data_IF_318168253328
#
_entry.id   IF_318168253328
#
_cell.length_a   1.000
_cell.length_b   1.000
_cell.length_c   1.000
_cell.angle_alpha   90.00
_cell.angle_beta   90.00
_cell.angle_gamma   90.00
#
_symmetry.space_group_name_H-M   'P 1'
#
loop_
_entity.id
_entity.type
_entity.pdbx_description
1 polymer ?
#
# COMPACT_ATOMS: atom_id res chain seq x y z
N UNK A 1 4.49 12.64 0.64
CA UNK A 1 2.64 12.02 0.06
C UNK A 1 3.14 10.92 1.61
N UNK A 2 1.87 10.59 1.69
CA UNK A 2 1.29 9.61 2.90
C UNK A 2 1.63 8.30 1.92
N UNK A 3 2.62 7.10 2.70
CA UNK A 3 2.82 6.00 1.86
C UNK A 3 2.70 4.87 2.85
N UNK A 4 1.86 3.69 2.97
CA UNK A 4 1.85 2.43 3.96
C UNK A 4 2.31 1.14 3.22
N UNK A 5 3.06 1.04 3.73
CA UNK A 5 3.78 -0.43 3.72
C UNK A 5 3.50 -1.81 4.59
N UNK A 6 3.05 -2.28 4.42
CA UNK A 6 2.61 -3.50 5.62
C UNK A 6 3.88 -4.07 6.08
N UNK A 7 4.48 -4.74 4.88
CA UNK A 7 5.81 -5.71 5.26
C UNK A 7 6.63 -5.60 4.31
N UNK A 8 8.17 -5.22 4.41
CA UNK A 8 9.15 -5.28 3.42
C UNK A 8 10.47 -6.27 3.87
N UNK A 9 10.82 -6.67 2.71
CA UNK A 9 11.87 -7.99 2.69
C UNK A 9 12.68 -7.97 1.75
N UNK A 10 13.69 -7.55 2.75
CA UNK A 10 15.02 -7.94 1.89
C UNK A 10 15.42 -9.02 1.50
N UNK A 11 15.94 -9.53 0.23
CA UNK A 11 16.49 -10.95 -0.13
C UNK A 11 17.96 -11.15 -0.15
N UNK A 12 19.10 -11.48 0.11
CA UNK A 12 20.00 -11.47 -0.39
C UNK A 12 21.01 -12.85 -0.85
N UNK A 13 21.06 -13.38 -1.61
CA UNK A 13 21.93 -14.40 -1.61
C UNK A 13 23.65 -14.30 -1.87
N UNK A 14 24.18 -14.42 -0.85
CA UNK A 14 25.88 -14.62 -0.58
C UNK A 14 26.65 -15.69 -0.64
N UNK A 15 27.35 -15.70 -1.32
CA UNK A 15 28.63 -17.12 -1.39
C UNK A 15 28.93 -18.06 -0.09
N UNK A 16 29.18 -17.30 0.77
CA UNK A 16 29.38 -17.73 2.76
C UNK A 16 28.92 -17.00 3.78
N UNK A 17 28.64 -17.57 4.56
CA UNK A 17 28.18 -16.85 5.88
C UNK A 17 28.98 -16.12 6.20
N UNK A 18 30.57 -15.46 6.40
CA UNK A 18 30.98 -14.38 6.51
C UNK A 18 30.52 -13.02 5.64
N UNK A 19 30.37 -13.44 4.61
CA UNK A 19 29.88 -12.68 3.26
C UNK A 19 28.44 -12.16 3.52
N UNK A 20 27.33 -13.07 4.39
CA UNK A 20 25.96 -13.12 4.34
C UNK A 20 25.92 -11.94 5.57
N UNK A 21 27.15 -12.11 6.69
CA UNK A 21 27.21 -11.33 7.90
C UNK A 21 27.60 -9.56 7.62
N UNK A 22 28.48 -9.54 6.70
CA UNK A 22 28.85 -8.65 5.72
C UNK A 22 27.84 -7.47 5.66
N UNK A 23 27.07 -8.11 4.73
CA UNK A 23 26.26 -7.58 3.74
C UNK A 23 24.82 -7.45 4.51
N UNK A 24 24.43 -7.97 5.91
CA UNK A 24 23.03 -7.62 6.66
C UNK A 24 23.54 -6.44 6.98
N UNK A 25 24.89 -6.75 7.76
CA UNK A 25 25.20 -5.38 8.74
C UNK A 25 25.52 -3.60 7.86
N UNK A 26 25.74 -4.03 6.45
CA UNK A 26 25.84 -2.80 5.30
C UNK A 26 24.45 -2.67 4.82
N UNK A 27 23.23 -3.48 4.90
CA UNK A 27 21.76 -3.30 4.25
C UNK A 27 21.27 -2.59 5.41
N UNK A 28 21.42 -2.73 6.57
CA UNK A 28 20.73 -2.58 7.78
C UNK A 28 21.14 -1.20 7.75
N UNK A 29 21.86 -0.54 7.96
CA UNK A 29 22.70 0.44 7.35
C UNK A 29 21.88 1.51 6.59
N UNK A 30 22.02 1.35 5.24
CA UNK A 30 21.84 1.65 3.77
C UNK A 30 20.52 1.97 4.00
N UNK A 31 19.30 0.80 4.26
CA UNK A 31 17.99 0.44 4.33
C UNK A 31 17.57 2.06 5.03
N UNK A 32 18.19 1.97 6.18
CA UNK A 32 17.55 3.32 6.88
C UNK A 32 17.95 4.65 6.62
N UNK A 33 19.09 5.19 6.01
CA UNK A 33 19.88 6.24 5.95
C UNK A 33 19.19 6.55 4.19
N UNK A 34 19.05 5.71 3.22
CA UNK A 34 19.22 5.65 1.80
C UNK A 34 18.29 5.41 1.11
N UNK A 35 18.10 4.14 1.28
CA UNK A 35 16.54 3.26 0.54
C UNK A 35 15.16 3.69 0.48
N UNK A 36 14.82 4.14 2.47
CA UNK A 36 13.88 4.98 2.54
C UNK A 36 13.78 6.01 2.37
N UNK A 37 14.47 7.35 2.18
CA UNK A 37 14.59 8.39 1.22
C UNK A 37 14.27 8.10 -0.63
N UNK A 38 14.81 7.45 -1.08
CA UNK A 38 14.46 6.81 -2.28
C UNK A 38 13.19 6.42 -2.46
N UNK A 39 12.80 5.38 -1.88
CA UNK A 39 11.40 4.71 -2.28
C UNK A 39 10.26 6.26 -1.73
N UNK A 40 10.26 6.91 -0.90
CA UNK A 40 9.89 8.01 -0.64
C UNK A 40 9.73 8.98 -1.97
N UNK A 41 10.74 9.40 -1.97
CA UNK A 41 10.92 10.03 -3.49
C UNK A 41 10.02 9.53 -4.61
N UNK A 42 10.44 8.19 -5.09
CA UNK A 42 9.74 7.70 -6.31
C UNK A 42 8.09 6.93 -5.64
N UNK A 43 7.52 6.79 -5.02
CA UNK A 43 6.28 6.21 -4.95
C UNK A 43 5.85 7.59 -4.40
N UNK A 44 6.30 9.28 -4.05
CA UNK A 44 5.26 10.18 -4.26
C UNK A 44 4.94 10.63 -5.52
N UNK A 45 6.60 10.37 -6.19
CA UNK A 45 5.98 11.11 -8.12
C UNK A 45 5.19 10.10 -8.82
N UNK A 46 4.84 8.98 -8.00
CA UNK A 46 3.54 8.35 -8.32
C UNK A 46 2.17 8.64 -8.58
N UNK A 47 2.10 9.05 -7.54
CA UNK A 47 1.03 9.22 -6.49
C UNK A 47 0.44 10.79 -7.04
N UNK A 48 -1.02 10.67 -7.06
CA UNK A 48 -1.32 11.95 -7.74
C UNK A 48 -2.32 11.92 -6.92
N UNK A 49 -3.13 13.43 -6.53
CA UNK A 49 -3.81 14.38 -5.44
C UNK A 49 -5.17 13.36 -5.75
N UNK A 50 -5.84 12.64 -4.59
CA UNK A 50 -7.14 12.04 -4.99
C UNK A 50 -7.60 10.85 -5.29
N UNK A 51 -5.97 10.36 -6.26
CA UNK A 51 -6.28 8.73 -6.74
C UNK A 51 -5.14 7.78 -5.24
N UNK A 52 -5.52 6.83 -4.70
CA UNK A 52 -4.84 5.81 -3.84
C UNK A 52 -4.59 4.08 -5.19
N UNK A 53 -3.14 4.23 -5.12
CA UNK A 53 -2.61 3.27 -5.49
C UNK A 53 -2.39 2.54 -4.46
N UNK A 54 -3.13 0.86 -4.70
CA UNK A 54 -3.23 -0.55 -3.82
C UNK A 54 -2.08 -1.25 -4.27
N UNK A 55 -1.01 -1.73 -4.32
CA UNK A 55 0.08 -3.00 -4.33
C UNK A 55 -0.36 -4.18 -3.40
N UNK A 56 -0.91 -5.37 -4.13
CA UNK A 56 -0.39 -6.43 -2.82
C UNK A 56 0.87 -6.76 -2.66
N UNK A 57 1.70 -6.61 -4.19
CA UNK A 57 2.94 -6.86 -3.91
C UNK A 57 3.74 -6.36 -4.56
N UNK A 58 5.03 -5.87 -4.50
CA UNK A 58 5.86 -5.13 -5.11
C UNK A 58 7.29 -6.29 -4.88
N UNK A 59 7.53 -6.56 -6.27
CA UNK A 59 9.02 -7.32 -6.13
C UNK A 59 9.60 -6.57 -7.05
N UNK A 60 11.24 -6.38 -6.56
CA UNK A 60 12.35 -5.72 -7.26
C UNK A 60 13.12 -6.97 -7.23
N UNK A 61 13.73 -6.99 -8.63
CA UNK A 61 14.98 -7.93 -9.07
C UNK A 61 16.05 -6.50 -8.91
N UNK A 62 17.02 -6.83 -7.94
CA UNK A 62 18.24 -5.77 -8.39
C UNK A 62 19.19 -6.52 -8.87
N UNK A 63 19.90 -7.60 -9.14
CA UNK A 63 20.70 -8.86 -9.95
C UNK A 63 21.50 -8.68 -8.92
N UNK A 64 22.94 -8.96 -9.28
CA UNK A 64 23.79 -9.74 -8.92
C UNK A 64 25.15 -8.23 -8.81
N UNK A 65 25.44 -8.34 -7.53
CA UNK A 65 26.62 -6.90 -7.26
C UNK A 65 28.05 -7.79 -6.74
N UNK A 66 28.62 -6.93 -6.94
CA UNK A 66 30.27 -7.09 -6.50
C UNK A 66 29.83 -6.70 -4.93
N UNK A 67 30.76 -6.99 -3.65
CA UNK A 67 30.93 -6.79 -2.32
C UNK A 67 31.41 -5.44 -1.96
N UNK A 68 32.05 -5.14 -3.14
CA UNK A 68 32.57 -3.61 -3.00
C UNK A 68 32.08 -2.58 -4.29
N UNK A 69 31.16 -2.88 -4.94
CA UNK A 69 30.38 -1.88 -5.25
C UNK A 69 29.74 -0.58 -4.34
N UNK A 70 29.96 0.55 -4.83
CA UNK A 70 29.44 1.75 -3.80
C UNK A 70 27.78 1.87 -3.70
N UNK A 71 27.70 2.72 -2.78
CA UNK A 71 26.40 2.32 -2.04
C UNK A 71 25.44 3.69 -3.01
N UNK A 72 26.11 4.77 -3.74
CA UNK A 72 25.62 5.45 -4.59
C UNK A 72 25.10 4.60 -6.17
N UNK A 73 25.88 3.44 -6.63
CA UNK A 73 25.84 2.33 -7.65
C UNK A 73 24.53 1.70 -7.13
N UNK A 74 24.45 1.19 -6.08
CA UNK A 74 23.05 0.38 -5.77
C UNK A 74 21.79 1.29 -5.45
N UNK A 75 22.24 2.47 -5.27
CA UNK A 75 20.64 3.45 -4.89
C UNK A 75 20.48 3.47 -6.34
N UNK A 76 20.83 3.76 -7.29
CA UNK A 76 20.37 4.30 -8.71
C UNK A 76 19.90 3.00 -9.20
N UNK A 77 20.90 1.69 -9.11
CA UNK A 77 19.73 0.29 -9.70
C UNK A 77 18.65 0.42 -8.86
N UNK A 78 18.38 0.66 -7.56
CA UNK A 78 17.08 0.27 -6.86
C UNK A 78 16.09 1.37 -7.37
N UNK A 79 16.55 2.95 -7.90
CA UNK A 79 15.87 3.88 -8.42
C UNK A 79 14.73 3.06 -9.47
N UNK A 80 15.83 2.26 -10.68
CA UNK A 80 15.47 2.09 -11.86
C UNK A 80 14.89 1.10 -11.90
N UNK A 81 14.91 0.05 -11.02
CA UNK A 81 14.40 -0.82 -10.80
C UNK A 81 12.69 -0.49 -10.05
N UNK A 82 12.67 -0.05 -9.19
CA UNK A 82 11.45 0.36 -8.71
C UNK A 82 10.49 1.10 -9.61
N UNK A 83 10.81 2.31 -10.25
CA UNK A 83 10.47 3.34 -11.25
C UNK A 83 10.03 1.79 -12.70
N UNK A 84 10.99 0.97 -12.77
CA UNK A 84 10.77 0.12 -13.58
C UNK A 84 9.20 -0.55 -13.74
N UNK A 85 9.63 -1.62 -12.39
CA UNK A 85 8.43 -2.22 -11.88
C UNK A 85 7.23 -1.52 -11.33
N UNK A 86 7.03 0.07 -10.74
CA UNK A 86 6.40 0.66 -10.76
C UNK A 86 5.06 1.02 -11.91
N UNK A 87 6.37 1.23 -12.75
CA UNK A 87 5.42 1.65 -14.22
C UNK A 87 4.97 0.10 -14.74
N UNK A 88 5.74 -0.99 -14.82
CA UNK A 88 5.02 -2.01 -14.95
C UNK A 88 3.49 -2.23 -14.75
N UNK A 89 3.64 -2.78 -13.53
CA UNK A 89 2.38 -3.01 -12.39
C UNK A 89 1.15 -2.04 -12.63
N UNK A 90 1.53 -0.21 -13.20
CA UNK A 90 0.25 0.17 -13.11
C UNK A 90 -0.30 0.39 -14.94
N UNK A 91 0.80 0.07 -15.41
CA UNK A 91 0.07 0.04 -16.88
C UNK A 91 -0.40 -1.29 -17.12
N UNK A 92 -0.07 -2.60 -16.36
CA UNK A 92 -1.04 -3.82 -16.27
C UNK A 92 -2.66 -3.29 -15.77
N UNK A 93 -2.66 -2.46 -14.88
CA UNK A 93 -4.59 -2.58 -14.43
C UNK A 93 -5.11 -1.67 -15.25
N UNK A 94 -4.33 -0.82 -16.68
CA UNK A 94 -5.48 -0.54 -17.64
C UNK A 94 -5.97 -0.86 -18.86
N UNK A 95 -4.89 -2.56 -18.68
CA UNK A 95 -5.61 -3.25 -20.22
C UNK A 95 -6.42 -4.18 -19.06
N UNK A 96 -7.81 -4.33 -20.27
CA UNK A 96 -8.85 -4.76 -19.48
C UNK A 96 -8.69 -6.06 -20.01
N UNK A 97 -7.39 -6.76 -19.92
CA UNK A 97 -7.29 -8.22 -19.98
C UNK A 97 -7.05 -8.95 -18.64
N UNK A 98 -8.35 -9.63 -18.48
CA UNK A 98 -8.81 -10.34 -17.48
C UNK A 98 -7.79 -11.65 -16.83
N UNK A 99 -6.44 -11.93 -17.72
CA UNK A 99 -5.63 -13.21 -17.53
C UNK A 99 -3.89 -12.88 -17.12
N UNK A 100 -3.89 -11.60 -16.84
CA UNK A 100 -2.64 -11.55 -15.95
C UNK A 100 -3.23 -11.00 -15.14
N UNK A 101 -2.69 -11.08 -13.55
CA UNK A 101 -3.13 -11.00 -12.35
C UNK A 101 -1.96 -9.69 -11.78
N UNK A 102 -2.06 -8.70 -12.28
CA UNK A 102 -2.03 -7.41 -12.18
C UNK A 102 -2.42 -6.96 -10.73
N UNK A 103 -1.90 -6.62 -9.97
CA UNK A 103 -2.60 -6.57 -8.04
C UNK A 103 -2.30 -5.32 -7.63
N UNK A 104 -2.33 -4.23 -8.74
CA UNK A 104 -2.46 -2.96 -8.70
C UNK A 104 -3.95 -2.47 -9.00
N UNK A 105 -4.80 -1.88 -7.85
CA UNK A 105 -5.78 -1.34 -7.85
C UNK A 105 -5.67 0.19 -7.87
N UNK A 106 -5.71 0.83 -8.63
CA UNK A 106 -6.20 2.26 -8.55
C UNK A 106 -7.39 2.79 -8.17
N UNK A 107 -7.96 3.50 -7.26
CA UNK A 107 -8.96 3.54 -6.20
C UNK A 107 -9.19 5.47 -6.39
N UNK A 108 -10.23 5.85 -6.33
CA UNK A 108 -10.33 6.80 -6.25
C UNK A 108 -10.21 7.21 -4.41
N UNK A 109 -10.34 8.50 -3.38
CA UNK A 109 -10.10 8.18 -2.29
C UNK A 109 -11.60 7.95 -1.47
N UNK A 110 -12.92 7.86 -3.03
CA UNK A 110 -14.00 7.49 -2.18
C UNK A 110 -13.98 6.19 -2.17
N UNK A 111 -13.60 5.70 -3.14
CA UNK A 111 -13.69 4.28 -3.02
C UNK A 111 -13.07 3.30 -2.02
N UNK A 112 -12.12 4.02 -1.69
CA UNK A 112 -11.17 3.75 -0.40
C UNK A 112 -12.25 4.03 0.83
N UNK A 113 -12.69 5.18 1.21
CA UNK A 113 -13.54 5.42 2.17
C UNK A 113 -14.99 4.27 2.67
N UNK A 114 -15.11 4.03 1.42
CA UNK A 114 -16.58 3.00 1.29
C UNK A 114 -15.97 1.64 1.90
N UNK A 115 -14.67 1.38 1.21
CA UNK A 115 -14.17 0.14 1.34
C UNK A 115 -13.95 0.37 2.82
N UNK A 116 -13.17 1.01 3.61
CA UNK A 116 -12.43 1.50 4.81
C UNK A 116 -14.16 0.88 5.78
N UNK A 117 -15.16 1.97 5.72
CA UNK A 117 -16.38 1.86 6.50
C UNK A 117 -16.63 0.07 6.51
N UNK A 118 -17.02 -0.57 5.09
CA UNK A 118 -17.75 -1.66 5.25
C UNK A 118 -16.65 -2.75 5.79
N UNK A 119 -15.71 -2.65 5.72
CA UNK A 119 -14.30 -3.50 6.50
C UNK A 119 -14.33 -3.26 7.77
N UNK A 120 -14.62 -1.82 8.94
CA UNK A 120 -15.00 -1.75 10.06
C UNK A 120 -15.93 -2.62 10.77
N UNK A 121 -17.40 -2.26 10.19
CA UNK A 121 -18.75 -2.55 9.86
C UNK A 121 -18.34 -4.27 9.72
N UNK A 122 -17.87 -4.91 9.23
CA UNK A 122 -17.88 -5.99 8.78
C UNK A 122 -17.23 -6.77 10.44
N UNK A 123 -15.85 -6.58 10.21
CA UNK A 123 -14.99 -7.45 11.02
C UNK A 123 -14.50 -6.14 12.63
N UNK A 124 -15.28 -5.58 12.51
CA UNK A 124 -14.88 -4.21 13.82
C UNK A 124 -13.88 -4.08 14.02
N UNK A 125 -12.64 -4.40 13.33
CA UNK A 125 -10.95 -3.67 13.60
C UNK A 125 -11.17 -3.27 12.53
N UNK A 126 -9.49 -2.37 12.35
CA UNK A 126 -9.13 -1.21 10.92
C UNK A 126 -8.77 -2.27 9.76
N UNK A 127 -8.24 -2.29 8.42
CA UNK A 127 -7.88 -2.78 7.98
C UNK A 127 -5.87 -2.34 8.07
N UNK A 128 -5.14 -2.73 7.76
CA UNK A 128 -3.69 -2.55 7.98
C UNK A 128 -3.02 -1.26 6.84
N UNK A 129 -3.88 -1.30 6.46
CA UNK A 129 -3.42 0.15 5.49
C UNK A 129 -3.96 1.21 6.26
N UNK A 130 -4.38 1.15 7.04
CA UNK A 130 -5.16 2.70 7.93
C UNK A 130 -3.84 3.17 9.03
N UNK A 131 -2.92 4.15 8.66
CA UNK A 131 -1.57 4.17 9.44
C UNK A 131 -1.89 4.81 10.97
N UNK A 132 -3.04 4.84 11.08
CA UNK A 132 -3.22 5.78 12.25
C UNK A 132 -4.66 5.61 12.68
N UNK A 133 -5.27 4.76 13.71
CA UNK A 133 -6.36 4.46 14.61
C UNK A 133 -7.06 5.31 15.30
N UNK A 134 -6.27 7.03 15.41
CA UNK A 134 -6.37 7.72 16.11
C UNK A 134 -7.23 8.44 15.44
N UNK A 135 -6.40 8.66 14.03
CA UNK A 135 -7.43 9.70 12.96
C UNK A 135 -8.72 8.83 12.84
N UNK A 136 -8.61 7.99 12.47
CA UNK A 136 -10.08 6.69 12.43
C UNK A 136 -11.35 7.23 13.00
N UNK A 137 -12.64 7.99 12.58
CA UNK A 137 -13.70 9.15 13.33
C UNK A 137 -14.83 8.03 12.33
N UNK A 138 -14.75 7.08 12.61
CA UNK A 138 -16.46 6.07 12.25
C UNK A 138 -17.33 6.88 11.48
N UNK A 139 -18.15 7.98 12.65
CA UNK A 139 -18.92 8.77 12.18
C UNK A 139 -18.98 9.74 11.25
N UNK A 140 -17.53 10.73 11.46
CA UNK A 140 -17.02 11.72 10.63
C UNK A 140 -17.07 11.01 8.99
N UNK A 141 -16.65 9.75 9.17
CA UNK A 141 -16.48 9.27 7.76
C UNK A 141 -17.83 8.65 6.85
N UNK A 142 -18.84 8.17 7.79
CA UNK A 142 -20.14 7.94 7.52
C UNK A 142 -21.08 9.28 6.87
N UNK A 143 -21.09 10.38 8.04
CA UNK A 143 -21.07 11.56 7.34
C UNK A 143 -20.60 12.18 6.22
N UNK A 144 -19.72 12.10 5.84
CA UNK A 144 -19.00 12.35 4.63
C UNK A 144 -19.32 11.58 3.33
N UNK A 145 -19.33 10.31 3.82
CA UNK A 145 -20.22 9.10 2.45
C UNK A 145 -21.97 9.92 2.39
N UNK A 146 -22.34 9.35 3.73
CA UNK A 146 -23.72 9.89 2.76
C UNK A 146 -24.45 11.63 2.29
N UNK A 147 -23.09 12.47 2.46
CA UNK A 147 -23.54 13.87 2.35
C UNK A 147 -22.82 13.76 0.35
N UNK A 148 -21.98 13.15 0.25
CA UNK A 148 -21.67 13.11 -1.00
C UNK A 148 -21.77 12.19 -2.20
N UNK A 149 -22.04 10.76 -1.83
CA UNK A 149 -22.53 9.79 -2.89
C UNK A 149 -23.45 8.99 -2.07
N UNK A 150 -24.62 9.44 -1.73
CA UNK A 150 -25.49 8.20 -0.71
C UNK A 150 -26.33 6.91 -1.49
N UNK A 151 -25.84 7.18 -2.91
CA UNK A 151 -26.67 6.25 -3.72
C UNK A 151 -25.66 4.51 -4.05
N UNK A 152 -24.25 5.16 -4.13
CA UNK A 152 -23.31 4.03 -3.53
C UNK A 152 -23.16 3.63 -2.46
N UNK A 153 -23.21 3.98 -1.61
CA UNK A 153 -22.52 3.94 -0.15
C UNK A 153 -23.69 2.79 0.31
N UNK A 154 -25.18 3.17 0.01
CA UNK A 154 -26.51 2.47 -0.10
C UNK A 154 -26.68 1.13 -0.64
N UNK A 155 -26.11 1.29 -1.58
CA UNK A 155 -25.92 0.21 -2.80
C UNK A 155 -24.79 -0.84 -1.78
N UNK A 156 -23.88 -0.13 -1.71
CA UNK A 156 -22.72 -1.30 -0.75
C UNK A 156 -23.00 -1.77 0.74
N UNK A 157 -23.87 -0.14 1.06
CA UNK A 157 -24.52 -1.64 1.93
C UNK A 157 -25.76 -2.67 2.19
N UNK A 158 -26.65 -2.68 0.80
CA UNK A 158 -27.21 -3.86 0.75
C UNK A 158 -26.61 -5.25 1.16
N UNK A 159 -25.07 -5.11 0.89
CA UNK A 159 -24.58 -6.61 1.02
C UNK A 159 -24.25 -6.73 2.43
N UNK A 160 -24.57 -6.24 3.45
CA UNK A 160 -24.35 -6.09 4.90
C UNK A 160 -25.35 -7.05 5.75
N UNK A 161 -24.85 -8.72 5.20
CA UNK A 161 -25.48 -9.83 5.77
C UNK A 161 -25.53 -10.02 7.32
N UNK A 162 -24.39 -9.44 8.14
CA UNK A 162 -24.07 -9.69 9.53
C UNK A 162 -24.97 -8.78 10.16
N UNK A 163 -25.57 -9.49 11.19
CA UNK A 163 -25.93 -8.67 12.57
C UNK A 163 -24.90 -7.97 13.15
N UNK A 164 -24.02 -7.75 13.65
CA UNK A 164 -23.16 -7.47 14.33
C UNK A 164 -22.53 -6.03 13.18
N UNK A 165 -22.35 -6.51 12.17
CA UNK A 165 -22.28 -5.57 11.28
C UNK A 165 -23.46 -3.89 11.41
N UNK A 166 -24.81 -4.66 11.41
CA UNK A 166 -25.66 -3.60 11.66
C UNK A 166 -25.91 -2.93 13.32
N UNK A 167 -25.44 -3.91 14.22
CA UNK A 167 -24.90 -2.70 15.57
C UNK A 167 -24.43 -2.17 15.49
N UNK A 168 -23.17 -2.61 14.63
CA UNK A 168 -22.07 -1.55 14.45
C UNK A 168 -22.31 0.03 13.80
N UNK A 169 -23.41 -0.26 12.93
CA UNK A 169 -23.81 1.29 12.17
C UNK A 169 -24.72 1.54 13.16
N UNK A 170 -25.52 0.79 13.75
CA UNK A 170 -26.62 1.62 14.36
C UNK A 170 -25.71 2.51 15.69
N UNK A 171 -25.09 1.72 16.23
CA UNK A 171 -24.26 2.48 17.15
C UNK A 171 -23.45 3.87 17.01
N UNK A 172 -22.86 3.89 15.12
CA UNK A 172 -22.53 5.21 14.97
C UNK A 172 -23.35 6.06 14.72
N UNK A 173 -24.90 5.66 14.27
CA UNK A 173 -25.68 6.37 13.76
C UNK A 173 -26.67 7.00 15.37
N UNK A 174 -26.48 6.62 16.32
CA UNK A 174 -27.32 6.76 17.67
C UNK A 174 -26.66 7.64 18.77
N UNK A 175 -25.23 7.97 18.35
CA UNK A 175 -24.07 8.77 19.43
C UNK A 175 -24.32 9.89 18.58
#
# INVERSE_FOLDING_TARGET
>A
MQHVIQRQIIEINTADIESANVMQQRMERLFKSELMPVMDEVLSSFSEPGSLIRLEKLELDLGTFSMNVPDAQFNENLRIQLIRELKKELSRSSDTDQHNSSKANIQSQEESDIELVLYFLQRGVLPWWVADAKVFQPQTLLDKLLKKEPGVFIRSLENLNSIQAIERLVMQLTT
#
